data_IF_056926679368
#
_entry.id   IF_056926679368
#
_cell.length_a   1.000
_cell.length_b   1.000
_cell.length_c   1.000
_cell.angle_alpha   90.00
_cell.angle_beta   90.00
_cell.angle_gamma   90.00
#
_symmetry.space_group_name_H-M   'P 1'
#
loop_
_entity.id
_entity.type
_entity.pdbx_description
1 polymer ?
#
# COMPACT_ATOMS: atom_id res chain seq x y z
N UNK A 1 -3.01 -12.73 28.51
CA UNK A 1 -1.64 -13.09 27.73
C UNK A 1 -2.48 -13.67 26.71
N UNK A 2 -3.46 -12.38 26.07
CA UNK A 2 -4.16 -13.17 24.65
C UNK A 2 -3.58 -12.00 23.12
N UNK A 3 -2.36 -12.91 23.08
CA UNK A 3 -2.70 -12.21 21.64
C UNK A 3 -3.21 -12.50 20.38
N UNK A 4 -3.99 -12.05 20.53
CA UNK A 4 -5.36 -12.08 19.18
C UNK A 4 -4.15 -12.40 18.11
N UNK A 5 -5.09 -13.11 17.25
CA UNK A 5 -3.97 -13.77 16.26
C UNK A 5 -4.09 -12.71 15.30
N UNK A 6 -3.37 -11.20 15.34
CA UNK A 6 -3.01 -10.36 14.32
C UNK A 6 -2.66 -10.81 13.47
N UNK A 7 -3.19 -11.71 11.75
CA UNK A 7 -2.79 -11.88 10.66
C UNK A 7 -1.88 -10.85 10.37
N UNK A 8 -0.70 -11.46 10.30
CA UNK A 8 0.85 -10.16 10.72
C UNK A 8 1.16 -9.85 9.28
N UNK A 9 0.09 -9.71 8.30
CA UNK A 9 0.03 -9.75 6.52
C UNK A 9 0.61 -11.15 6.48
N UNK A 10 -0.33 -11.56 4.94
CA UNK A 10 1.11 -12.49 3.77
C UNK A 10 1.82 -12.01 3.12
N UNK A 11 3.11 -12.25 3.69
CA UNK A 11 3.98 -12.30 2.18
C UNK A 11 3.83 -13.15 0.94
N UNK A 12 4.18 -12.46 0.34
CA UNK A 12 4.64 -13.11 -1.33
C UNK A 12 5.30 -13.72 -1.69
N UNK A 13 6.57 -13.80 -0.97
CA UNK A 13 7.45 -14.88 -0.65
C UNK A 13 8.50 -14.65 0.47
N UNK A 14 8.12 -15.88 1.63
CA UNK A 14 8.63 -15.83 2.73
C UNK A 14 10.22 -15.55 2.69
N UNK A 15 10.85 -14.20 3.19
CA UNK A 15 11.98 -13.99 3.64
C UNK A 15 12.40 -12.87 2.74
N UNK A 16 11.63 -12.44 1.40
CA UNK A 16 11.57 -12.06 0.49
C UNK A 16 11.41 -10.37 0.38
N UNK A 17 11.66 -9.11 0.08
CA UNK A 17 10.95 -7.46 -0.26
C UNK A 17 10.90 -7.53 -1.11
N UNK A 18 9.83 -6.80 -2.05
CA UNK A 18 9.62 -6.22 -3.14
C UNK A 18 9.09 -4.45 -2.85
N UNK A 19 9.34 -4.07 -4.29
CA UNK A 19 8.98 -2.79 -4.85
C UNK A 19 7.93 -2.74 -5.81
N UNK A 20 6.19 -2.53 -5.36
CA UNK A 20 5.10 -2.42 -6.16
C UNK A 20 5.56 -0.87 -6.96
N UNK A 21 4.83 -0.85 -8.26
CA UNK A 21 4.58 0.01 -8.68
C UNK A 21 3.05 0.45 -9.44
N UNK A 22 2.42 0.95 -8.99
CA UNK A 22 0.29 0.93 -8.82
C UNK A 22 0.52 2.18 -10.16
N UNK A 23 0.31 1.86 -11.17
CA UNK A 23 -0.12 2.78 -12.30
C UNK A 23 -1.65 2.65 -12.69
N UNK A 24 -1.97 4.22 -12.58
CA UNK A 24 -3.64 4.44 -12.41
C UNK A 24 -4.30 4.36 -10.71
N UNK A 25 -3.66 5.16 -10.03
CA UNK A 25 -3.91 4.50 -8.48
C UNK A 25 -4.92 4.96 -8.23
N UNK A 26 -5.75 5.81 -8.60
CA UNK A 26 -6.90 6.46 -8.61
C UNK A 26 -7.11 6.81 -7.41
N UNK A 27 -8.46 6.61 -6.94
CA UNK A 27 -8.07 7.57 -5.25
C UNK A 27 -7.34 6.39 -4.11
N UNK A 28 -6.71 5.56 -4.68
CA UNK A 28 -5.62 4.81 -3.51
C UNK A 28 -6.34 3.52 -2.40
N UNK A 29 -7.34 3.35 -2.85
CA UNK A 29 -7.99 1.96 -2.40
C UNK A 29 -7.26 0.77 -2.47
N UNK A 30 -7.25 0.46 -3.82
CA UNK A 30 -6.16 -0.85 -4.10
C UNK A 30 -4.77 -0.69 -3.45
N UNK A 31 -4.26 0.39 -3.74
CA UNK A 31 -3.02 0.61 -3.08
C UNK A 31 -2.47 0.72 -1.43
N UNK A 32 -3.82 0.78 -0.80
CA UNK A 32 -3.65 0.67 -0.16
C UNK A 32 -4.05 -1.13 0.88
N UNK A 33 -4.79 -1.57 -0.13
CA UNK A 33 -4.82 -2.79 0.21
C UNK A 33 -3.28 -3.45 -0.03
N UNK A 34 -2.82 -2.98 -1.11
CA UNK A 34 -1.27 -3.74 -0.98
C UNK A 34 -0.10 -3.11 0.00
N UNK A 35 -0.64 -2.52 0.65
CA UNK A 35 -0.02 -1.61 2.34
C UNK A 35 0.30 -3.10 2.69
N UNK A 36 -0.98 -3.72 3.57
CA UNK A 36 -1.05 -4.89 4.15
C UNK A 36 -0.14 -6.05 3.94
N UNK A 37 0.51 -6.46 2.76
CA UNK A 37 1.58 -7.17 2.65
C UNK A 37 3.04 -6.74 3.10
N UNK A 38 3.24 -7.69 3.67
CA UNK A 38 4.57 -8.12 4.28
C UNK A 38 6.07 -7.86 3.75
N UNK A 39 6.65 -6.84 3.77
CA UNK A 39 7.73 -6.60 3.26
C UNK A 39 7.74 -6.02 1.61
N UNK A 40 6.58 -4.84 1.59
CA UNK A 40 6.34 -4.21 0.57
C UNK A 40 6.66 -2.79 0.71
N UNK A 41 7.24 -1.98 -0.46
CA UNK A 41 7.41 -0.80 -0.56
C UNK A 41 6.29 -0.43 -1.98
N UNK A 42 5.87 0.62 -1.44
CA UNK A 42 4.90 0.87 -2.85
C UNK A 42 4.89 2.33 -3.43
N UNK A 43 5.02 2.67 -4.45
CA UNK A 43 5.29 3.50 -5.19
C UNK A 43 3.78 3.48 -6.18
N UNK A 44 3.03 4.65 -6.03
CA UNK A 44 1.60 4.28 -6.92
C UNK A 44 1.07 6.11 -7.28
N UNK A 45 0.76 6.08 -8.71
CA UNK A 45 0.87 6.89 -9.52
C UNK A 45 -0.43 7.17 -10.12
N UNK A 46 -0.83 8.48 -10.14
CA UNK A 46 -2.23 8.60 -11.19
C UNK A 46 -2.05 10.07 -11.96
N UNK A 47 -2.40 10.18 -12.68
CA UNK A 47 -2.53 11.89 -13.75
C UNK A 47 -3.49 12.63 -13.48
N UNK A 48 -4.15 12.16 -12.50
CA UNK A 48 -5.13 12.86 -11.96
C UNK A 48 -4.74 13.47 -10.59
N UNK A 49 -4.35 14.71 -10.61
CA UNK A 49 -4.22 15.55 -9.10
C UNK A 49 -5.08 15.08 -8.24
N UNK A 50 -6.73 15.17 -8.88
CA UNK A 50 -7.62 15.24 -7.04
C UNK A 50 -7.83 13.86 -7.12
N UNK A 51 -7.36 12.84 -7.80
CA UNK A 51 -6.93 11.33 -7.52
C UNK A 51 -5.75 11.32 -6.14
N UNK A 52 -4.94 12.25 -6.59
CA UNK A 52 -3.90 11.88 -5.87
C UNK A 52 -3.85 12.51 -4.42
N UNK A 53 -4.23 13.67 -4.45
CA UNK A 53 -4.57 14.67 -2.97
C UNK A 53 -5.42 13.91 -2.36
N UNK A 54 -6.67 13.22 -2.98
CA UNK A 54 -7.58 12.21 -2.40
C UNK A 54 -7.40 11.24 -1.50
N UNK A 55 -6.34 10.69 -2.41
CA UNK A 55 -5.48 9.08 -2.60
C UNK A 55 -4.39 9.59 -0.83
N UNK A 56 -3.60 10.48 -1.22
CA UNK A 56 -2.76 11.04 0.20
C UNK A 56 -3.39 11.82 1.25
N UNK A 57 -4.79 11.89 1.34
CA UNK A 57 -5.78 12.17 2.65
C UNK A 57 -6.14 11.43 3.27
N UNK A 58 -6.73 10.26 2.65
CA UNK A 58 -7.36 9.23 3.23
C UNK A 58 -6.74 7.82 3.42
N UNK A 59 -5.63 7.65 2.07
CA UNK A 59 -5.42 5.78 1.72
C UNK A 59 -3.43 5.89 1.89
N UNK A 60 -2.78 6.87 2.56
CA UNK A 60 -1.78 6.41 2.76
C UNK A 60 -1.37 5.89 4.11
N UNK A 61 0.15 4.97 3.97
CA UNK A 61 0.62 4.51 5.05
C UNK A 61 1.92 4.37 4.83
N UNK A 62 2.48 3.60 6.00
CA UNK A 62 4.04 4.02 6.34
C UNK A 62 4.57 3.80 5.19
N UNK A 63 4.68 2.99 4.29
CA UNK A 63 5.34 2.36 3.10
C UNK A 63 4.57 2.06 1.84
N UNK A 64 3.87 3.50 1.71
CA UNK A 64 3.28 4.05 0.25
C UNK A 64 3.64 5.01 0.27
N UNK A 65 4.43 5.75 -0.96
CA UNK A 65 4.57 6.89 -1.53
C UNK A 65 3.59 7.37 -2.96
N UNK A 66 2.92 8.54 -2.84
CA UNK A 66 2.32 8.90 -3.73
C UNK A 66 2.28 9.90 -4.53
N UNK A 67 2.10 9.84 -6.05
CA UNK A 67 2.56 10.93 -6.97
C UNK A 67 1.45 11.01 -7.89
#
# INVERSE_FOLDING_TARGET
MLEEIYNDGERLIPGETYDILDIGCGMGHGTFMLSDILGVEITAIDISKESIIYAEQNYGASNIQIY
#
